data_IF_352502118686
#
_entry.id   IF_352502118686
#
_cell.length_a   1.000
_cell.length_b   1.000
_cell.length_c   1.000
_cell.angle_alpha   90.00
_cell.angle_beta   90.00
_cell.angle_gamma   90.00
#
_symmetry.space_group_name_H-M   'P 1'
#
loop_
_entity.id
_entity.type
_entity.pdbx_description
1 polymer ?
#
# COMPACT_ATOMS: atom_id res chain seq x y z
N UNK A 1 2.76 14.71 -17.76
CA UNK A 1 3.12 13.37 -18.02
C UNK A 1 3.00 13.03 -16.83
N UNK A 2 3.30 11.27 -17.03
CA UNK A 2 3.26 10.23 -15.78
C UNK A 2 4.68 9.40 -15.78
N UNK A 3 4.91 9.17 -14.35
CA UNK A 3 6.23 8.44 -14.14
C UNK A 3 6.35 7.22 -13.17
N UNK A 4 6.19 6.38 -13.87
CA UNK A 4 6.54 4.83 -13.09
C UNK A 4 7.85 4.51 -11.93
N UNK A 5 7.35 5.22 -10.50
CA UNK A 5 8.54 5.13 -9.86
C UNK A 5 9.07 4.03 -9.70
N UNK A 6 10.54 4.00 -8.71
CA UNK A 6 10.63 2.35 -8.51
C UNK A 6 11.00 2.11 -7.28
N UNK A 7 9.88 1.64 -6.31
CA UNK A 7 10.35 1.02 -5.09
C UNK A 7 11.70 0.01 -4.54
N UNK A 8 12.28 0.36 -3.43
CA UNK A 8 13.23 -0.04 -2.85
C UNK A 8 13.13 -0.43 -1.48
N UNK A 9 13.52 -1.34 -1.16
CA UNK A 9 13.43 -2.38 0.15
C UNK A 9 12.11 -2.99 0.37
N UNK A 10 11.22 -3.02 1.48
CA UNK A 10 9.82 -4.22 1.69
C UNK A 10 8.62 -3.75 0.48
N UNK A 11 8.42 -4.14 -0.42
CA UNK A 11 7.26 -4.45 -0.97
C UNK A 11 6.29 -5.34 0.02
N UNK A 12 5.23 -4.44 0.10
CA UNK A 12 4.45 -4.80 0.33
C UNK A 12 3.30 -6.04 -0.70
N UNK A 13 2.11 -7.29 -0.54
CA UNK A 13 1.44 -7.22 -1.04
C UNK A 13 0.64 -6.45 -1.96
N UNK A 14 0.28 -6.37 -3.55
CA UNK A 14 -0.76 -5.43 -4.09
C UNK A 14 -2.26 -5.49 -2.90
N UNK A 15 -2.19 -4.62 -3.82
CA UNK A 15 -4.06 -4.63 -2.56
C UNK A 15 -4.56 -3.34 -2.97
N UNK A 16 -6.26 -3.30 -3.25
CA UNK A 16 -7.10 -2.30 -3.66
C UNK A 16 -7.80 -1.89 -1.97
N UNK A 17 -9.27 -0.74 -2.29
CA UNK A 17 -9.75 -0.10 -1.51
C UNK A 17 -8.72 0.53 -0.47
N UNK A 18 -7.53 0.13 -0.49
CA UNK A 18 -6.68 0.70 0.98
C UNK A 18 -6.92 2.39 0.88
N UNK A 19 -6.60 2.81 2.18
CA UNK A 19 -6.67 4.32 2.54
C UNK A 19 -5.25 5.16 2.62
N UNK A 20 -5.07 6.32 2.10
CA UNK A 20 -3.78 6.79 2.13
C UNK A 20 -3.63 8.40 2.05
N UNK A 21 -2.57 8.75 3.03
CA UNK A 21 -2.42 10.49 3.03
C UNK A 21 -1.16 10.44 3.29
N UNK A 22 -0.69 11.85 3.20
CA UNK A 22 1.04 12.51 3.20
C UNK A 22 0.84 13.43 4.01
N UNK A 23 2.34 13.26 4.90
CA UNK A 23 2.47 14.83 5.83
C UNK A 23 2.30 15.63 5.26
N UNK A 24 2.46 16.57 6.10
CA UNK A 24 2.91 17.88 5.67
C UNK A 24 4.27 18.39 4.16
N UNK A 25 5.27 17.28 4.29
CA UNK A 25 6.51 17.41 3.67
C UNK A 25 5.96 16.98 2.26
N UNK A 26 5.16 16.21 2.07
CA UNK A 26 4.13 15.35 1.22
C UNK A 26 5.72 14.63 0.74
N UNK A 27 6.64 14.09 1.35
CA UNK A 27 7.86 12.93 0.97
C UNK A 27 7.39 11.84 1.63
N UNK A 28 6.36 11.53 2.54
CA UNK A 28 5.74 10.28 3.24
C UNK A 28 4.74 10.44 3.01
N UNK A 29 4.43 9.03 2.44
CA UNK A 29 2.59 8.77 1.92
C UNK A 29 3.00 7.43 2.70
N UNK A 30 1.55 7.27 3.67
CA UNK A 30 1.06 6.33 4.70
C UNK A 30 0.30 5.71 3.82
N UNK A 31 0.03 4.28 3.91
CA UNK A 31 -1.14 3.24 3.15
C UNK A 31 -1.10 2.53 4.52
N UNK A 32 -3.11 2.31 4.50
CA UNK A 32 -3.78 1.94 5.85
C UNK A 32 -4.25 0.71 5.07
N UNK A 33 -4.33 -0.54 5.85
CA UNK A 33 -5.06 -1.51 5.20
C UNK A 33 -5.47 -1.60 4.05
N UNK A 34 -6.42 -2.30 3.26
CA UNK A 34 -7.12 -3.07 2.06
C UNK A 34 -7.32 -4.39 1.95
N UNK A 35 -8.17 -4.63 0.72
CA UNK A 35 -7.88 -5.53 0.52
C UNK A 35 -6.72 -6.46 -0.53
N UNK A 36 -6.25 -7.78 -0.13
CA UNK A 36 -4.83 -8.29 -0.36
C UNK A 36 -5.06 -8.87 -1.23
N UNK A 37 -4.19 -9.01 -2.50
CA UNK A 37 -4.43 -10.29 -3.87
C UNK A 37 -3.66 -11.68 -3.00
N UNK A 38 -3.91 -12.93 -3.52
CA UNK A 38 -4.06 -13.69 -3.12
C UNK A 38 -4.31 -14.17 -1.54
N UNK A 39 -4.86 -13.70 -0.54
CA UNK A 39 -4.89 -14.10 0.82
C UNK A 39 -6.66 -14.79 0.25
N UNK A 40 -6.72 -15.85 0.19
CA UNK A 40 -7.67 -16.89 0.64
C UNK A 40 -7.85 -17.18 1.39
N UNK A 41 -8.52 -17.27 2.83
CA UNK A 41 -8.69 -17.73 3.23
C UNK A 41 -10.15 -18.75 3.68
N UNK A 42 -10.22 -20.14 3.70
CA UNK A 42 -10.85 -20.66 3.65
C UNK A 42 -12.44 -20.61 4.19
N UNK A 43 -12.46 -19.91 5.24
CA UNK A 43 -13.28 -19.30 6.24
C UNK A 43 -14.06 -18.30 6.18
N UNK A 44 -13.49 -17.23 4.98
CA UNK A 44 -14.53 -16.59 4.44
C UNK A 44 -15.38 -16.38 3.35
N UNK A 45 -16.61 -15.72 3.52
CA UNK A 45 -17.47 -16.35 2.72
C UNK A 45 -17.14 -15.65 1.50
N UNK A 46 -16.50 -14.67 1.04
CA UNK A 46 -16.13 -13.74 0.18
C UNK A 46 -15.16 -13.59 -0.32
N UNK A 47 -14.15 -14.73 -0.12
CA UNK A 47 -13.06 -15.04 -0.76
C UNK A 47 -12.34 -13.50 -0.82
N UNK A 48 -12.38 -12.53 -0.14
CA UNK A 48 -11.83 -11.38 -0.35
C UNK A 48 -11.48 -10.94 1.02
N UNK A 49 -10.15 -10.90 1.12
CA UNK A 49 -9.35 -10.63 2.86
C UNK A 49 -8.85 -8.98 2.53
N UNK A 50 -9.52 -8.29 4.00
CA UNK A 50 -9.07 -7.01 3.79
C UNK A 50 -7.74 -7.37 5.30
N UNK A 51 -7.25 -6.62 5.45
CA UNK A 51 -5.72 -6.58 6.76
C UNK A 51 -5.97 -4.89 7.53
N UNK A 52 -5.24 -4.56 8.19
CA UNK A 52 -5.34 -3.49 8.79
C UNK A 52 -3.67 -3.02 8.98
N UNK A 53 -3.00 -3.20 7.93
CA UNK A 53 -1.53 -3.25 7.91
C UNK A 53 -1.36 -2.14 7.87
N UNK A 54 -0.14 -1.29 8.04
CA UNK A 54 0.48 -0.11 7.98
C UNK A 54 1.64 -0.11 7.59
N UNK A 55 1.68 0.99 6.01
CA UNK A 55 2.96 0.75 5.44
C UNK A 55 3.36 2.68 5.53
N UNK A 56 4.86 2.92 5.58
CA UNK A 56 5.53 4.18 4.92
C UNK A 56 5.95 3.98 3.65
N UNK A 57 5.87 4.68 2.92
CA UNK A 57 6.56 5.19 1.68
C UNK A 57 7.24 6.67 2.21
N UNK A 58 8.80 6.41 1.57
CA UNK A 58 9.26 7.94 1.54
C UNK A 58 9.48 8.25 0.08
N UNK A 59 9.55 9.33 -0.19
CA UNK A 59 9.39 9.64 -1.66
C UNK A 59 11.09 10.40 -2.05
N UNK A 60 12.12 9.58 -2.12
CA UNK A 60 13.38 9.93 -2.51
C UNK A 60 13.35 10.72 -4.05
N UNK A 61 13.45 12.47 -3.38
CA UNK A 61 13.53 13.17 -4.92
C UNK A 61 14.81 13.18 -5.08
N UNK A 62 15.70 12.39 -6.15
CA UNK A 62 16.45 12.78 -7.10
C UNK A 62 16.37 13.97 -8.09
N UNK A 63 17.35 14.96 -6.82
CA UNK A 63 17.98 16.03 -7.16
C UNK A 63 19.20 16.10 -8.21
#
# INVERSE_FOLDING_TARGET
MWKCLRAKGYKPKSRSFHRACVDHSGCHLYVFGGMVDGVLQPAEPSGLRFDGELFMVELLLQL
#
